data_IF_565455184779
#
_entry.id   IF_565455184779
#
_cell.length_a   1.000
_cell.length_b   1.000
_cell.length_c   1.000
_cell.angle_alpha   90.00
_cell.angle_beta   90.00
_cell.angle_gamma   90.00
#
_symmetry.space_group_name_H-M   'P 1'
#
loop_
_entity.id
_entity.type
_entity.pdbx_description
1 polymer ?
#
# COMPACT_ATOMS: atom_id res chain seq x y z
N UNK A 1 6.79 7.03 -46.61
CA UNK A 1 6.81 5.67 -47.02
C UNK A 1 6.15 4.45 -45.91
N UNK A 2 4.74 4.79 -45.67
CA UNK A 2 4.26 4.27 -44.48
C UNK A 2 3.59 2.79 -45.00
N UNK A 3 4.22 1.79 -44.16
CA UNK A 3 3.57 0.51 -44.33
C UNK A 3 2.53 0.38 -43.33
N UNK A 4 0.98 0.39 -43.81
CA UNK A 4 0.22 -0.39 -43.00
C UNK A 4 0.11 -1.41 -43.06
N UNK A 5 0.12 -2.67 -41.95
CA UNK A 5 0.25 -3.68 -41.72
C UNK A 5 -1.51 -4.05 -41.40
N UNK A 6 -2.13 -4.84 -42.12
CA UNK A 6 -3.60 -5.18 -41.73
C UNK A 6 -3.28 -6.58 -41.23
N UNK A 7 -3.73 -6.62 -39.79
CA UNK A 7 -3.72 -8.09 -38.93
C UNK A 7 -5.69 -8.67 -39.64
N UNK A 8 -5.78 -9.43 -40.10
CA UNK A 8 -7.02 -10.18 -40.76
C UNK A 8 -7.22 -10.98 -39.84
N UNK A 9 -8.46 -11.07 -38.79
CA UNK A 9 -8.76 -11.48 -38.11
C UNK A 9 -9.02 -13.07 -38.67
N UNK A 10 -8.85 -13.85 -37.24
CA UNK A 10 -9.52 -15.53 -37.92
C UNK A 10 -10.68 -15.70 -37.48
N UNK A 11 -11.69 -15.80 -38.81
CA UNK A 11 -12.60 -17.02 -39.24
C UNK A 11 -13.73 -16.96 -37.60
N UNK A 12 -14.96 -16.57 -37.95
CA UNK A 12 -16.65 -16.56 -37.36
C UNK A 12 -16.42 -18.13 -37.71
N UNK A 13 -16.36 -19.07 -36.80
CA UNK A 13 -17.09 -20.73 -36.59
C UNK A 13 -18.52 -20.50 -35.54
N UNK A 14 -19.98 -20.23 -36.42
CA UNK A 14 -20.64 -20.29 -35.51
C UNK A 14 -20.94 -21.66 -35.34
N UNK A 15 -21.31 -21.03 -33.24
CA UNK A 15 -21.91 -22.46 -32.84
C UNK A 15 -21.81 -22.60 -31.73
N UNK A 16 -21.97 -21.39 -30.85
CA UNK A 16 -22.57 -21.36 -29.06
C UNK A 16 -23.49 -20.06 -28.61
N UNK A 17 -24.39 -20.53 -28.67
CA UNK A 17 -25.28 -19.06 -28.01
C UNK A 17 -25.03 -18.63 -26.69
N UNK A 18 -25.11 -17.53 -26.64
CA UNK A 18 -24.84 -16.97 -24.92
C UNK A 18 -25.46 -17.79 -24.09
N UNK A 19 -24.05 -18.47 -23.12
CA UNK A 19 -25.24 -19.05 -21.68
C UNK A 19 -25.31 -18.04 -21.25
N UNK A 20 -26.60 -18.00 -20.57
CA UNK A 20 -27.50 -17.08 -19.58
C UNK A 20 -26.88 -17.63 -18.12
N UNK A 21 -25.87 -16.19 -17.78
CA UNK A 21 -25.58 -16.42 -16.21
C UNK A 21 -24.20 -16.08 -16.02
N UNK A 22 -23.31 -15.68 -17.19
CA UNK A 22 -21.64 -15.42 -16.81
C UNK A 22 -22.16 -14.13 -16.73
N UNK A 23 -22.33 -13.61 -14.40
CA UNK A 23 -22.23 -12.66 -14.37
C UNK A 23 -20.70 -12.29 -14.85
N UNK A 24 -20.81 -10.95 -15.09
CA UNK A 24 -19.47 -9.84 -15.64
C UNK A 24 -18.60 -9.73 -14.29
N UNK A 25 -17.88 -10.50 -14.24
CA UNK A 25 -17.01 -9.81 -13.38
C UNK A 25 -16.06 -9.03 -13.59
N UNK A 26 -17.03 -7.65 -13.24
CA UNK A 26 -16.09 -6.52 -13.50
C UNK A 26 -14.53 -6.56 -12.81
N UNK A 27 -13.69 -7.16 -13.32
CA UNK A 27 -12.30 -6.90 -12.71
C UNK A 27 -12.29 -5.87 -12.03
N UNK A 28 -12.30 -5.56 -10.51
CA UNK A 28 -12.04 -4.76 -9.80
C UNK A 28 -10.35 -4.04 -10.13
N UNK A 29 -10.94 -2.86 -10.55
CA UNK A 29 -9.58 -1.97 -11.07
C UNK A 29 -8.27 -2.06 -9.70
N UNK A 30 -7.62 -3.19 -10.15
CA UNK A 30 -6.31 -3.03 -8.82
C UNK A 30 -5.74 -1.23 -9.19
N UNK A 31 -6.17 -1.08 -7.86
CA UNK A 31 -5.69 0.85 -7.80
C UNK A 31 -3.95 0.51 -7.11
N UNK A 32 -3.07 1.24 -7.74
CA UNK A 32 -1.71 1.78 -6.92
C UNK A 32 -1.94 2.89 -5.93
N UNK A 33 -1.36 2.13 -4.85
CA UNK A 33 -1.26 3.53 -3.85
C UNK A 33 0.06 3.90 -3.45
N UNK A 34 0.71 5.17 -3.66
CA UNK A 34 1.64 5.51 -3.18
C UNK A 34 1.71 6.30 -1.87
N UNK A 35 2.13 6.12 -0.33
CA UNK A 35 2.05 6.36 0.78
C UNK A 35 3.68 7.13 0.25
N UNK A 36 3.99 8.57 0.52
CA UNK A 36 5.28 9.04 0.89
C UNK A 36 5.16 9.01 2.83
N UNK A 37 6.83 9.12 2.59
CA UNK A 37 7.49 9.15 3.93
C UNK A 37 6.93 10.55 4.73
N UNK A 38 6.48 10.98 4.63
CA UNK A 38 5.45 12.30 5.17
C UNK A 38 3.74 12.05 5.02
N UNK A 39 3.08 11.93 6.15
CA UNK A 39 1.58 11.86 6.37
C UNK A 39 1.04 12.86 5.69
N UNK A 40 -0.24 12.92 4.86
CA UNK A 40 -0.99 13.86 4.11
C UNK A 40 -2.57 14.46 4.74
N UNK A 41 -2.50 13.90 6.17
CA UNK A 41 -4.21 13.76 6.48
C UNK A 41 -3.92 15.15 6.76
N UNK A 42 -2.92 16.06 7.64
CA UNK A 42 -3.07 17.12 8.05
C UNK A 42 -3.00 18.37 7.40
N UNK A 43 -2.80 18.05 6.26
CA UNK A 43 -2.51 19.04 4.55
C UNK A 43 -4.04 18.69 3.45
N UNK A 44 -4.25 17.70 3.21
CA UNK A 44 -4.99 17.04 1.70
C UNK A 44 -6.04 17.69 1.68
N UNK A 45 -6.63 18.68 3.04
CA UNK A 45 -7.77 19.76 2.78
C UNK A 45 -7.13 20.90 1.69
N UNK A 46 -7.70 21.37 0.37
CA UNK A 46 -7.12 22.83 0.05
C UNK A 46 -6.15 21.84 -0.77
N UNK A 47 -5.67 20.89 -1.02
CA UNK A 47 -4.23 20.05 -1.91
C UNK A 47 -4.93 20.03 -2.97
N UNK A 48 -6.00 19.38 -3.40
CA UNK A 48 -6.28 18.86 -4.49
C UNK A 48 -6.57 20.62 -5.63
N UNK A 49 -7.21 21.12 -4.51
CA UNK A 49 -7.32 22.43 -5.23
C UNK A 49 -6.11 23.15 -5.68
N UNK A 50 -5.51 23.29 -4.75
CA UNK A 50 -4.25 23.92 -5.38
C UNK A 50 -3.36 23.28 -6.75
N UNK A 51 -3.10 21.83 -6.13
CA UNK A 51 -2.35 21.14 -7.66
C UNK A 51 -3.34 21.28 -9.00
N UNK A 52 -5.05 21.72 -8.55
CA UNK A 52 -5.76 22.08 -10.00
C UNK A 52 -5.55 23.26 -10.67
N UNK A 53 -4.88 23.83 -9.75
CA UNK A 53 -4.79 25.83 -10.25
C UNK A 53 -3.53 26.28 -10.83
N UNK A 54 -2.49 25.53 -9.41
CA UNK A 54 -0.82 26.24 -9.37
C UNK A 54 0.10 24.70 -10.12
N UNK A 55 1.56 25.65 -10.32
CA UNK A 55 2.28 24.64 -10.03
C UNK A 55 2.61 24.76 -9.37
N UNK A 56 3.23 23.55 -8.45
CA UNK A 56 3.28 23.38 -7.20
C UNK A 56 4.78 22.41 -6.83
N UNK A 57 5.78 23.09 -6.23
CA UNK A 57 6.89 21.96 -5.94
C UNK A 57 6.64 20.94 -5.25
N UNK A 58 6.00 20.31 -5.16
CA UNK A 58 5.33 19.18 -4.30
C UNK A 58 5.24 17.90 -5.63
N UNK A 59 5.37 16.66 -4.77
CA UNK A 59 5.10 15.84 -5.98
C UNK A 59 3.75 15.57 -5.85
N UNK A 60 3.68 15.07 -7.22
CA UNK A 60 2.20 14.77 -7.96
C UNK A 60 1.49 13.31 -7.12
N UNK A 61 2.33 12.62 -6.55
CA UNK A 61 1.78 11.64 -5.95
C UNK A 61 0.93 12.04 -4.54
N UNK A 62 0.96 13.44 -4.09
CA UNK A 62 0.70 13.50 -3.00
C UNK A 62 -0.92 14.23 -3.13
N UNK A 63 -0.86 14.43 -5.01
CA UNK A 63 -2.50 15.19 -5.25
C UNK A 63 -3.36 13.75 -5.53
N UNK A 64 -2.35 12.39 -5.91
CA UNK A 64 -3.33 11.46 -6.12
C UNK A 64 -3.61 10.20 -4.49
N UNK A 65 -2.73 10.93 -3.97
CA UNK A 65 -2.93 9.32 -2.58
C UNK A 65 -3.98 10.57 -1.73
N UNK A 66 -4.26 12.19 -1.97
CA UNK A 66 -5.51 13.19 -1.50
C UNK A 66 -6.60 12.68 -2.10
N UNK A 67 -6.60 12.90 -3.25
CA UNK A 67 -7.78 12.28 -4.30
C UNK A 67 -8.47 10.82 -3.84
N UNK A 68 -7.61 10.06 -3.36
CA UNK A 68 -7.74 8.62 -2.86
C UNK A 68 -8.35 8.75 -1.18
N UNK A 69 -7.88 9.45 -0.80
CA UNK A 69 -8.05 9.54 0.69
C UNK A 69 -9.37 10.15 1.08
N UNK A 70 -9.74 11.31 0.36
CA UNK A 70 -11.60 11.85 -0.11
C UNK A 70 -12.09 11.07 -0.41
N UNK A 71 -12.36 9.51 -0.87
CA UNK A 71 -13.52 8.56 -1.45
C UNK A 71 -14.02 8.47 -0.10
N UNK A 72 -14.96 8.38 -0.66
CA UNK A 72 -16.21 7.96 0.42
C UNK A 72 -16.16 6.66 0.72
N UNK A 73 -16.49 6.75 2.03
CA UNK A 73 -16.67 5.40 2.96
C UNK A 73 -17.10 4.24 1.88
N UNK A 74 -16.43 2.98 2.14
CA UNK A 74 -18.15 2.22 1.66
C UNK A 74 -18.77 2.16 2.52
N UNK A 75 -19.70 1.59 2.44
CA UNK A 75 -21.21 1.43 2.84
C UNK A 75 -21.17 -0.05 3.72
N UNK A 76 -20.42 -0.58 2.91
CA UNK A 76 -20.08 -2.15 3.21
C UNK A 76 -19.13 -2.18 4.14
N UNK A 77 -18.95 -2.88 5.58
CA UNK A 77 -17.41 -3.08 6.29
C UNK A 77 -17.32 -4.28 6.75
N UNK A 78 -17.31 -5.17 5.64
CA UNK A 78 -17.05 -6.59 5.80
C UNK A 78 -15.24 -6.22 6.31
N UNK A 79 -14.91 -7.09 7.06
CA UNK A 79 -13.38 -7.48 6.88
C UNK A 79 -12.58 -6.38 7.64
N UNK A 80 -12.99 -5.92 8.77
CA UNK A 80 -12.24 -4.72 9.59
C UNK A 80 -11.07 -4.99 10.54
N UNK A 81 -11.14 -5.86 10.38
CA UNK A 81 -9.85 -6.16 11.68
C UNK A 81 -8.92 -5.58 11.58
N UNK A 82 -8.28 -5.23 10.21
CA UNK A 82 -6.99 -4.18 10.06
C UNK A 82 -7.31 -3.02 10.41
N UNK A 83 -8.44 -2.49 10.25
CA UNK A 83 -8.63 -0.80 10.57
C UNK A 83 -9.11 -1.28 12.21
N UNK A 84 -9.56 -1.81 12.53
CA UNK A 84 -9.69 -2.20 14.04
C UNK A 84 -8.61 -2.08 14.91
N UNK A 85 -7.47 -2.77 14.56
CA UNK A 85 -6.26 -2.82 15.04
C UNK A 85 -5.53 -1.95 14.72
N UNK A 86 -5.73 -0.69 13.38
CA UNK A 86 -5.20 0.38 13.53
C UNK A 86 -6.02 1.45 14.68
N UNK A 87 -7.20 1.24 14.65
CA UNK A 87 -8.25 1.77 15.83
C UNK A 87 -7.75 1.78 17.13
N UNK A 88 -6.78 0.89 17.59
CA UNK A 88 -6.75 0.15 18.54
C UNK A 88 -5.29 0.99 19.04
N UNK A 89 -4.35 0.91 18.14
CA UNK A 89 -3.05 1.48 18.20
C UNK A 89 -3.69 3.10 18.38
N UNK A 90 -4.40 3.90 17.28
CA UNK A 90 -4.28 5.14 16.82
C UNK A 90 -5.17 5.92 18.39
N UNK A 91 -6.17 4.90 18.85
CA UNK A 91 -7.23 5.02 19.98
C UNK A 91 -8.35 6.23 19.40
N UNK A 92 -8.88 5.61 17.80
CA UNK A 92 -9.61 5.42 17.63
C UNK A 92 -9.81 5.64 15.80
N UNK A 93 -10.70 6.51 15.43
CA UNK A 93 -10.97 6.29 13.79
C UNK A 93 -10.77 7.59 13.27
N UNK A 94 -10.42 8.15 11.85
CA UNK A 94 -10.47 9.19 10.96
C UNK A 94 -11.38 9.08 10.26
N UNK A 95 -11.96 10.22 10.10
CA UNK A 95 -13.71 10.48 9.45
C UNK A 95 -13.21 11.86 8.93
N UNK A 96 -14.09 12.03 7.45
CA UNK A 96 -14.10 13.31 7.20
C UNK A 96 -14.97 14.26 7.78
N UNK A 97 -15.05 15.51 7.74
CA UNK A 97 -15.94 16.28 8.81
C UNK A 97 -15.66 18.22 7.83
N UNK A 98 -16.29 18.52 7.35
CA UNK A 98 -16.06 19.81 6.47
C UNK A 98 -14.87 20.16 5.98
N UNK A 99 -14.58 18.82 4.98
CA UNK A 99 -13.86 18.33 4.08
C UNK A 99 -12.16 18.52 5.11
N UNK A 100 -12.29 18.05 6.54
CA UNK A 100 -10.82 18.43 6.98
C UNK A 100 -11.01 16.62 7.80
N UNK A 101 -9.70 15.89 7.73
CA UNK A 101 -9.96 14.76 8.45
C UNK A 101 -9.63 14.80 10.20
N UNK A 102 -9.87 14.35 10.71
CA UNK A 102 -10.67 14.22 11.86
C UNK A 102 -10.61 13.04 12.71
N UNK A 103 -10.13 12.80 13.99
CA UNK A 103 -9.66 11.56 14.41
C UNK A 103 -11.22 11.74 15.44
N UNK A 104 -12.15 10.58 15.68
CA UNK A 104 -12.90 10.23 16.22
C UNK A 104 -12.63 9.58 17.62
N UNK A 105 -12.42 9.59 18.31
CA UNK A 105 -11.84 8.65 19.53
C UNK A 105 -12.88 7.51 19.35
N UNK A 106 -12.10 6.11 20.14
CA UNK A 106 -13.37 5.29 20.43
C UNK A 106 -13.71 5.21 21.94
N UNK A 107 -12.71 5.71 22.96
CA UNK A 107 -13.19 5.45 24.62
C UNK A 107 -14.97 6.62 24.78
N UNK A 108 -15.37 5.54 25.09
CA UNK A 108 -16.86 6.25 26.15
C UNK A 108 -16.59 6.74 26.81
N UNK A 109 -16.41 8.32 27.28
CA UNK A 109 -16.32 9.16 28.24
C UNK A 109 -15.37 9.88 28.36
N UNK A 110 -14.28 10.40 27.39
CA UNK A 110 -14.34 11.58 26.96
C UNK A 110 -15.13 12.21 25.69
N UNK A 111 -14.73 13.76 26.16
CA UNK A 111 -15.91 14.81 25.90
C UNK A 111 -17.01 14.48 24.48
N UNK A 112 -16.59 13.17 23.50
CA UNK A 112 -16.79 13.37 22.30
C UNK A 112 -15.79 14.19 21.85
N UNK A 113 -15.05 15.29 22.32
CA UNK A 113 -14.19 16.18 21.56
C UNK A 113 -13.21 15.46 20.37
N UNK A 114 -13.54 15.68 18.90
CA UNK A 114 -12.51 15.32 17.93
C UNK A 114 -11.82 16.20 17.84
N UNK A 115 -10.47 15.33 17.21
CA UNK A 115 -8.85 16.39 17.01
C UNK A 115 -8.97 16.23 15.76
N UNK A 116 -8.88 17.31 15.12
CA UNK A 116 -8.49 17.83 13.94
C UNK A 116 -6.91 17.07 13.56
N UNK A 117 -6.79 16.23 12.21
CA UNK A 117 -5.71 15.53 12.07
C UNK A 117 -4.38 16.39 12.50
N UNK A 118 -4.26 17.66 12.08
CA UNK A 118 -3.39 18.46 12.95
C UNK A 118 -2.64 18.70 14.54
N UNK A 119 -3.69 17.86 15.50
CA UNK A 119 -3.52 17.91 16.64
C UNK A 119 -2.99 15.99 16.93
N UNK A 120 -3.55 15.66 16.37
CA UNK A 120 -2.74 14.36 16.38
C UNK A 120 -0.92 13.85 15.53
N UNK A 121 -0.17 12.87 16.58
CA UNK A 121 1.08 12.84 16.21
C UNK A 121 0.70 12.14 14.53
N UNK A 122 2.27 12.49 14.31
CA UNK A 122 2.39 12.08 12.68
C UNK A 122 2.40 10.65 12.36
N UNK A 123 2.98 10.10 13.41
CA UNK A 123 2.26 8.58 13.30
C UNK A 123 1.43 7.50 13.60
N UNK A 124 0.58 8.21 13.77
CA UNK A 124 -0.82 7.84 13.94
C UNK A 124 -1.82 8.33 12.86
N UNK A 125 -1.52 9.88 12.56
CA UNK A 125 -1.92 9.77 10.95
C UNK A 125 -1.46 9.39 10.25
N UNK A 126 -0.42 8.56 9.72
CA UNK A 126 0.09 7.53 8.91
C UNK A 126 -0.34 6.63 8.73
N UNK A 127 -0.65 5.74 9.97
CA UNK A 127 -1.57 4.73 10.08
C UNK A 127 -3.18 4.91 10.00
N UNK A 128 -3.34 6.24 10.01
CA UNK A 128 -4.22 6.62 9.75
C UNK A 128 -5.02 7.16 8.32
N UNK A 129 -4.36 6.96 7.51
CA UNK A 129 -4.27 6.96 6.11
C UNK A 129 -4.41 5.62 5.60
N UNK A 130 -3.90 4.64 6.26
CA UNK A 130 -3.86 2.66 6.27
C UNK A 130 -5.38 2.94 6.11
N UNK A 131 -6.01 3.53 7.54
CA UNK A 131 -7.07 3.12 7.93
C UNK A 131 -8.32 3.93 7.25
N UNK A 132 -8.24 4.78 6.33
CA UNK A 132 -8.79 5.76 5.57
C UNK A 132 -9.05 4.83 4.43
N UNK A 133 -7.70 4.34 3.53
CA UNK A 133 -7.55 3.61 2.50
C UNK A 133 -8.67 2.20 2.70
N UNK A 134 -8.00 1.78 3.80
CA UNK A 134 -9.12 0.60 4.28
C UNK A 134 -10.94 0.94 3.90
N UNK A 135 -10.95 1.44 4.75
CA UNK A 135 -12.37 2.07 5.18
C UNK A 135 -13.25 2.55 3.65
N UNK A 136 -12.73 3.41 2.52
CA UNK A 136 -12.89 3.17 1.26
C UNK A 136 -12.51 2.35 0.06
N UNK A 137 -12.54 1.43 0.64
CA UNK A 137 -12.53 0.09 0.34
C UNK A 137 -10.93 -0.36 -1.06
N UNK A 138 -10.02 1.19 -1.19
CA UNK A 138 -8.92 1.44 -2.40
C UNK A 138 -8.14 0.34 -2.06
N UNK A 139 -7.67 -0.07 -0.55
CA UNK A 139 -7.18 -1.22 -0.71
C UNK A 139 -7.52 -2.49 -0.26
N UNK A 140 -8.68 -2.37 -0.65
CA UNK A 140 -9.56 -4.10 -0.51
C UNK A 140 -9.30 -5.25 -1.66
N UNK A 141 -9.02 -6.71 -1.51
CA UNK A 141 -9.22 -7.53 -2.08
C UNK A 141 -8.01 -7.59 -3.61
N UNK A 142 -8.00 -6.46 -3.97
CA UNK A 142 -6.84 -6.23 -5.23
C UNK A 142 -6.06 -5.39 -4.93
N UNK A 143 -4.70 -5.19 -5.02
CA UNK A 143 -4.23 -3.67 -5.18
C UNK A 143 -2.45 -3.80 -4.73
N UNK A 144 -1.91 -2.47 -4.90
CA UNK A 144 -0.47 -2.70 -5.06
C UNK A 144 -0.67 -1.38 -3.91
N UNK A 145 0.15 -1.51 -2.68
CA UNK A 145 0.88 -0.76 -1.73
C UNK A 145 2.26 -0.31 -1.76
N UNK A 146 2.43 0.52 -2.90
CA UNK A 146 3.69 1.30 -2.04
C UNK A 146 3.75 2.46 -0.75
N UNK A 147 4.45 2.07 0.36
CA UNK A 147 4.86 2.99 1.13
C UNK A 147 6.61 2.98 1.18
N UNK A 148 6.98 4.36 1.78
CA UNK A 148 8.03 4.99 1.76
C UNK A 148 7.91 5.17 3.28
N UNK A 149 8.99 5.23 3.65
CA UNK A 149 9.59 5.35 5.36
C UNK A 149 7.82 5.28 6.17
N UNK A 150 7.31 3.51 6.19
CA UNK A 150 6.35 3.18 6.96
C UNK A 150 6.57 3.55 8.31
N UNK A 151 7.87 3.37 8.77
CA UNK A 151 8.51 3.58 10.55
C UNK A 151 8.62 4.53 10.82
N UNK A 152 8.63 6.04 10.00
CA UNK A 152 9.55 7.17 10.04
C UNK A 152 7.72 8.32 11.29
N UNK A 153 8.56 8.28 11.94
CA UNK A 153 8.06 9.08 13.09
C UNK A 153 6.94 8.08 13.94
N UNK A 154 6.90 6.91 13.55
CA UNK A 154 5.95 6.05 14.86
C UNK A 154 7.54 5.41 16.10
N UNK A 155 6.97 5.33 17.52
CA UNK A 155 7.74 4.95 18.62
C UNK A 155 7.85 3.22 18.24
N UNK A 156 8.94 3.03 18.88
CA UNK A 156 9.44 1.35 18.87
C UNK A 156 7.90 0.32 19.31
N UNK A 157 7.19 0.81 20.16
CA UNK A 157 5.95 -0.05 20.36
C UNK A 157 4.99 -0.13 18.78
N UNK A 158 4.65 1.17 18.09
CA UNK A 158 3.93 0.66 17.37
C UNK A 158 4.81 -0.21 15.76
N UNK A 159 6.37 -0.03 15.99
CA UNK A 159 7.02 -0.67 14.92
C UNK A 159 6.68 -1.81 14.91
N UNK A 160 6.48 -2.75 16.02
CA UNK A 160 6.14 -3.67 16.13
C UNK A 160 4.59 -4.51 15.51
N UNK A 161 4.05 -3.43 15.93
CA UNK A 161 2.33 -3.58 15.56
C UNK A 161 2.71 -3.38 13.73
N UNK A 162 3.24 -2.77 13.19
CA UNK A 162 3.69 -2.23 12.19
C UNK A 162 3.52 -3.66 10.98
N UNK A 163 4.95 -4.18 11.19
CA UNK A 163 5.02 -5.96 10.59
C UNK A 163 3.92 -6.91 10.51
N UNK A 164 3.11 -6.74 11.88
CA UNK A 164 1.98 -7.72 11.55
C UNK A 164 0.65 -7.22 10.62
N UNK A 165 0.32 -5.53 10.79
CA UNK A 165 -0.49 -5.02 10.01
C UNK A 165 0.03 -5.11 8.42
N UNK A 166 1.31 -4.97 8.36
CA UNK A 166 1.47 -5.05 6.41
C UNK A 166 1.59 -6.28 6.45
N UNK A 167 1.67 -7.45 6.71
CA UNK A 167 1.41 -8.72 6.88
C UNK A 167 0.04 -9.16 6.20
N UNK A 168 -0.43 -8.78 7.17
CA UNK A 168 -2.09 -8.94 7.36
C UNK A 168 -2.88 -8.03 6.19
N UNK A 169 -2.36 -6.82 5.36
CA UNK A 169 -2.46 -6.19 4.43
C UNK A 169 -2.20 -7.70 3.21
N UNK A 170 -1.15 -7.75 3.08
CA UNK A 170 -0.62 -9.06 2.02
C UNK A 170 -1.35 -10.24 1.95
N UNK A 171 -1.73 -10.80 3.08
CA UNK A 171 -2.61 -12.27 3.27
C UNK A 171 -3.82 -11.75 1.95
N UNK A 172 -4.61 -10.55 2.53
CA UNK A 172 -5.78 -10.09 2.08
C UNK A 172 -5.48 -9.78 0.47
N UNK A 173 -4.02 -10.24 -0.10
CA UNK A 173 -4.35 -9.97 -1.72
C UNK A 173 -3.80 -8.49 -2.38
N UNK A 174 -3.23 -7.78 -1.28
CA UNK A 174 -2.69 -6.63 -1.53
C UNK A 174 -1.27 -6.63 -1.96
N UNK A 175 -0.89 -6.59 -3.06
CA UNK A 175 1.02 -6.27 -2.84
C UNK A 175 1.27 -5.20 -2.61
N UNK A 176 2.40 -5.18 -1.34
CA UNK A 176 3.02 -4.50 -0.26
C UNK A 176 4.30 -4.32 -1.03
N UNK A 177 4.74 -2.99 -1.04
CA UNK A 177 6.51 -2.98 -1.78
C UNK A 177 5.99 -1.44 -0.37
N UNK A 178 7.13 -1.99 0.38
CA UNK A 178 8.10 -1.05 1.56
C UNK A 178 9.50 -0.10 1.11
N UNK A 179 9.54 0.75 1.19
CA UNK A 179 11.50 1.11 1.26
C UNK A 179 11.08 2.08 2.92
N UNK A 180 12.20 1.20 3.14
CA UNK A 180 12.84 1.33 4.79
C UNK A 180 14.35 1.12 4.76
N UNK A 181 14.75 2.49 5.82
CA UNK A 181 16.16 2.06 6.22
C UNK A 181 16.07 1.59 7.81
N UNK A 182 15.19 0.85 7.93
CA UNK A 182 14.93 0.80 9.81
C UNK A 182 15.25 -0.94 9.57
N UNK A 183 16.41 -0.75 10.26
CA UNK A 183 16.72 -2.50 10.68
C UNK A 183 15.85 -3.19 11.40
N UNK A 184 15.00 -2.32 12.52
CA UNK A 184 13.54 -2.86 13.56
C UNK A 184 12.91 -3.26 12.69
N UNK A 185 12.41 -2.68 11.61
CA UNK A 185 11.37 -2.93 11.05
C UNK A 185 11.56 -4.10 10.25
N UNK A 186 12.70 -4.47 9.30
CA UNK A 186 13.34 -5.36 8.76
C UNK A 186 13.32 -6.34 9.54
N UNK A 187 14.22 -6.26 10.57
CA UNK A 187 14.16 -7.55 11.52
C UNK A 187 12.64 -8.06 11.94
N UNK A 188 11.55 -7.46 12.18
CA UNK A 188 10.27 -8.13 12.24
C UNK A 188 9.67 -8.71 10.91
N UNK A 189 9.95 -8.06 10.19
CA UNK A 189 9.66 -8.85 8.94
C UNK A 189 10.03 -10.02 8.29
N UNK A 190 11.33 -10.20 8.85
CA UNK A 190 12.52 -11.43 8.43
C UNK A 190 11.76 -12.32 9.48
N UNK A 191 11.28 -12.24 10.78
CA UNK A 191 10.96 -12.44 11.66
C UNK A 191 9.71 -13.50 10.95
N UNK A 192 8.83 -12.62 10.41
CA UNK A 192 7.34 -13.05 9.74
C UNK A 192 7.23 -13.98 8.50
N UNK A 193 8.53 -13.74 8.14
CA UNK A 193 9.08 -14.79 7.15
C UNK A 193 9.59 -15.71 7.23
N UNK A 194 10.63 -15.92 8.56
CA UNK A 194 11.19 -17.31 8.96
C UNK A 194 9.99 -17.59 9.04
N UNK A 195 8.70 -17.62 10.24
CA UNK A 195 7.77 -18.05 10.80
C UNK A 195 6.76 -18.48 9.55
N UNK A 196 6.88 -18.58 8.38
CA UNK A 196 5.73 -18.56 7.04
C UNK A 196 4.48 -17.63 6.92
N UNK A 197 4.63 -16.73 7.85
CA UNK A 197 3.30 -15.73 7.80
C UNK A 197 3.66 -14.71 6.84
N UNK A 198 4.68 -14.49 6.15
CA UNK A 198 4.58 -13.92 5.11
C UNK A 198 6.01 -14.83 3.74
N UNK A 199 5.77 -13.58 2.98
CA UNK A 199 6.43 -14.19 1.58
C UNK A 199 7.05 -13.20 1.35
N UNK A 200 8.39 -12.77 1.69
CA UNK A 200 8.77 -11.45 1.29
C UNK A 200 10.08 -11.56 0.65
N UNK A 201 10.43 -10.55 0.00
CA UNK A 201 11.77 -10.81 -0.83
C UNK A 201 12.33 -9.22 -0.74
N UNK A 202 14.34 -9.16 -0.43
CA UNK A 202 14.66 -8.47 -0.07
C UNK A 202 14.99 -7.59 -1.20
N UNK A 203 15.30 -6.47 -1.25
CA UNK A 203 16.59 -5.89 -2.28
C UNK A 203 17.12 -4.90 -1.63
N UNK A 204 18.34 -5.16 -2.32
CA UNK A 204 19.53 -4.16 -1.57
C UNK A 204 19.80 -3.21 -3.00
N UNK A 205 20.01 -1.91 -2.79
CA UNK A 205 20.38 -0.83 -3.36
C UNK A 205 21.90 -0.12 -3.03
N UNK A 206 22.86 -0.91 -4.08
CA UNK A 206 23.96 -0.29 -3.32
C UNK A 206 24.70 0.77 -4.53
N UNK A 207 25.58 1.57 -4.09
CA UNK A 207 26.31 3.18 -4.93
C UNK A 207 27.63 2.82 -4.28
N UNK A 208 28.55 1.92 -5.08
CA UNK A 208 29.86 2.38 -5.13
C UNK A 208 30.64 3.46 -6.08
N UNK A 209 30.53 4.81 -5.35
CA UNK A 209 31.49 5.96 -5.87
C UNK A 209 30.27 6.40 -6.34
N UNK A 210 30.49 6.88 -7.61
CA UNK A 210 30.06 7.62 -8.88
C UNK A 210 29.57 6.31 -10.01
N UNK A 211 29.75 5.25 -9.61
CA UNK A 211 29.41 4.31 -10.44
C UNK A 211 27.43 3.88 -10.73
N UNK A 212 27.24 3.82 -11.78
CA UNK A 212 25.54 3.02 -12.08
C UNK A 212 25.25 2.34 -10.64
N UNK A 213 23.72 2.56 -9.93
CA UNK A 213 23.07 1.85 -8.92
C UNK A 213 23.08 0.06 -9.03
N UNK A 214 23.44 -0.65 -8.55
CA UNK A 214 23.14 -2.09 -8.84
C UNK A 214 22.37 -2.43 -7.58
N UNK A 215 21.56 -3.04 -8.24
CA UNK A 215 20.14 -3.86 -7.48
C UNK A 215 20.40 -5.34 -7.19
N UNK A 216 20.41 -5.80 -5.91
CA UNK A 216 20.37 -7.33 -5.08
C UNK A 216 19.71 -7.62 -5.08
N UNK A 217 19.32 -8.77 -5.23
CA UNK A 217 18.31 -9.13 -4.68
C UNK A 217 18.55 -10.78 -3.97
N UNK A 218 17.66 -11.27 -2.59
CA UNK A 218 18.23 -12.19 -1.94
C UNK A 218 16.47 -12.33 -1.33
N UNK A 219 16.28 -13.61 -1.18
CA UNK A 219 15.08 -14.34 -0.46
C UNK A 219 15.30 -14.00 1.20
N UNK A 220 16.28 -14.29 1.71
CA UNK A 220 16.77 -13.90 2.98
C UNK A 220 17.45 -12.15 3.02
N UNK A 221 17.36 -11.58 4.40
CA UNK A 221 17.51 -10.65 4.49
C UNK A 221 19.37 -10.51 4.94
N UNK A 222 19.46 -11.26 5.80
CA UNK A 222 20.92 -11.61 5.88
C UNK A 222 22.00 -11.79 4.38
N UNK A 223 21.21 -12.62 3.43
CA UNK A 223 21.94 -12.76 2.27
C UNK A 223 22.35 -10.95 2.02
N UNK A 224 21.79 -10.07 2.20
CA UNK A 224 21.52 -9.01 1.50
C UNK A 224 23.42 -8.38 1.65
N UNK A 225 24.55 -7.64 0.80
CA UNK A 225 25.43 -7.36 0.78
C UNK A 225 25.80 -6.10 1.60
N UNK A 226 24.72 -5.15 1.87
CA UNK A 226 24.46 -3.71 2.36
C UNK A 226 22.84 -3.87 2.57
N UNK A 227 23.16 -3.61 3.82
CA UNK A 227 21.55 -3.27 4.77
C UNK A 227 22.22 -1.57 5.96
N UNK A 228 22.30 -0.58 4.36
CA UNK A 228 22.74 0.32 5.34
C UNK A 228 21.67 1.38 6.15
N UNK A 229 21.69 1.68 7.20
CA UNK A 229 21.19 2.48 7.94
C UNK A 229 21.89 3.68 7.36
N UNK A 230 21.65 4.58 6.71
CA UNK A 230 22.07 5.85 6.41
C UNK A 230 23.76 5.98 6.64
N UNK A 231 24.03 5.87 5.48
CA UNK A 231 25.14 6.78 4.92
C UNK A 231 25.68 6.71 3.55
N UNK A 232 25.20 6.98 2.51
CA UNK A 232 24.98 6.70 0.91
C UNK A 232 23.77 6.06 0.12
N UNK A 233 22.81 6.70 -0.39
CA UNK A 233 21.82 6.59 -1.54
C UNK A 233 20.60 6.10 -1.09
N UNK A 234 19.47 6.13 -1.23
CA UNK A 234 18.35 5.70 -1.58
C UNK A 234 17.93 4.18 -1.90
N UNK A 235 17.81 3.21 -0.64
CA UNK A 235 17.29 2.02 -0.81
C UNK A 235 15.89 1.86 -1.25
N UNK A 236 15.28 1.98 -2.40
CA UNK A 236 14.10 2.02 -2.68
C UNK A 236 13.95 0.00 -3.08
N UNK A 237 13.59 -0.77 -2.42
CA UNK A 237 12.87 -2.14 -2.72
C UNK A 237 11.53 -1.97 -3.87
N UNK A 238 11.89 -2.83 -4.88
CA UNK A 238 10.82 -3.12 -5.54
C UNK A 238 11.28 -4.43 -6.42
N UNK A 239 9.63 -4.90 -6.23
CA UNK A 239 9.08 -6.86 -6.61
C UNK A 239 8.77 -6.51 -7.78
N UNK A 240 9.13 -7.80 -8.63
CA UNK A 240 8.25 -7.89 -9.95
C UNK A 240 8.53 -9.62 -10.04
N UNK A 241 7.18 -10.10 -10.01
CA UNK A 241 6.74 -11.13 -11.01
C UNK A 241 7.04 -12.92 -10.54
N UNK A 242 5.56 -13.31 -10.46
CA UNK A 242 5.61 -14.81 -10.25
C UNK A 242 4.71 -15.60 -11.36
N UNK A 243 5.28 -16.93 -11.81
CA UNK A 243 4.72 -17.45 -12.17
C UNK A 243 4.81 -18.84 -11.86
N UNK A 244 3.73 -19.69 -11.19
CA UNK A 244 3.03 -20.55 -11.31
C UNK A 244 1.71 -20.80 -11.30
N UNK A 245 0.72 -20.94 -11.98
CA UNK A 245 -0.39 -21.60 -12.43
C UNK A 245 -0.32 -22.80 -11.86
N UNK A 246 -0.46 -23.28 -10.65
CA UNK A 246 -0.72 -24.55 -10.27
C UNK A 246 -1.80 -25.29 -10.95
N UNK A 247 -1.63 -25.60 -12.00
CA UNK A 247 -2.27 -26.44 -12.81
C UNK A 247 -2.00 -28.14 -12.98
N UNK A 248 -2.78 -28.65 -12.11
CA UNK A 248 -3.00 -29.95 -11.81
C UNK A 248 -3.12 -30.89 -13.35
N UNK A 249 -1.54 -31.27 -13.94
CA UNK A 249 -1.66 -31.90 -14.98
C UNK A 249 -1.49 -33.67 -14.82
N UNK A 250 -2.69 -34.37 -14.73
CA UNK A 250 -2.57 -35.88 -14.42
C UNK A 250 -1.54 -36.70 -15.20
N UNK A 251 -0.89 -37.25 -13.77
CA UNK A 251 -0.39 -38.58 -13.92
C UNK A 251 -1.02 -39.57 -14.80
N UNK A 252 -0.95 -40.12 -16.07
CA UNK A 252 -1.30 -41.69 -16.90
C UNK A 252 0.21 -41.87 -17.63
N UNK A 253 0.28 -43.35 -16.72
CA UNK A 253 1.14 -43.99 -17.53
C UNK A 253 2.79 -43.66 -18.46
#
# INVERSE_FOLDING_TARGET
MGANVTIESPGDREGCGPVPGAARRIRAQAFSVFIPAHEILSVAHGLRSLFATYELPFDETWNDLATLLYRPRLKDRSDTEIEDVIGDIVGGRFEVRDERFVLRPDAEGDSGAQLDAPLVSEGHRKLGMIQVLLANGVLKDQGYLFWDEPEANLNPASIRLLAPLIAGLARRGVQVFLATHSLFLLRELQMLDEDEDADIRYFGLDRANDDPVTVTQADDLDDLPVITGREVSPAVPWTARWSAAGCQAHRQM
#
